data_IF_002997168393
#
_entry.id   IF_002997168393
#
_cell.length_a   1.000
_cell.length_b   1.000
_cell.length_c   1.000
_cell.angle_alpha   90.00
_cell.angle_beta   90.00
_cell.angle_gamma   90.00
#
_symmetry.space_group_name_H-M   'P 1'
#
loop_
_entity.id
_entity.type
_entity.pdbx_description
1 polymer ?
#
# COMPACT_ATOMS: atom_id res chain seq x y z
N UNK A 1 -14.25 -15.58 -10.32
CA UNK A 1 -14.71 -16.20 -8.89
C UNK A 1 -14.59 -15.15 -8.12
N UNK A 2 -15.43 -14.43 -7.55
CA UNK A 2 -15.34 -13.05 -6.88
C UNK A 2 -15.01 -13.72 -5.59
N UNK A 3 -14.08 -13.98 -4.59
CA UNK A 3 -13.53 -13.94 -2.92
C UNK A 3 -13.76 -12.86 -2.17
N UNK A 4 -13.98 -13.84 -1.00
CA UNK A 4 -13.99 -12.64 0.27
C UNK A 4 -12.30 -12.55 0.56
N UNK A 5 -12.20 -11.76 1.56
CA UNK A 5 -11.11 -11.23 2.35
C UNK A 5 -10.58 -12.57 2.96
N UNK A 6 -9.21 -12.77 2.65
CA UNK A 6 -8.60 -14.07 2.87
C UNK A 6 -7.91 -13.83 4.45
N UNK A 7 -8.08 -12.63 5.11
CA UNK A 7 -8.09 -12.39 6.37
C UNK A 7 -9.03 -11.78 6.89
N UNK A 8 -9.21 -11.50 8.11
CA UNK A 8 -10.68 -11.04 9.03
C UNK A 8 -9.92 -9.53 9.48
N UNK A 9 -10.81 -8.34 9.17
CA UNK A 9 -10.01 -7.10 9.28
C UNK A 9 -9.61 -6.87 11.00
N UNK A 10 -9.62 -7.52 12.00
CA UNK A 10 -9.35 -7.60 13.53
C UNK A 10 -8.17 -8.66 13.70
N UNK A 11 -7.91 -8.87 12.50
CA UNK A 11 -6.62 -10.41 12.71
C UNK A 11 -5.36 -9.85 12.70
N UNK A 12 -5.38 -8.05 13.56
CA UNK A 12 -4.65 -7.64 13.27
C UNK A 12 -3.07 -8.12 14.28
N UNK A 13 -3.27 -9.42 15.05
CA UNK A 13 -2.67 -9.91 16.21
C UNK A 13 -2.15 -11.07 15.00
N UNK A 14 -2.77 -11.32 14.34
CA UNK A 14 -1.48 -12.72 13.66
C UNK A 14 -0.14 -12.51 12.94
N UNK A 15 -0.16 -10.94 13.07
CA UNK A 15 1.09 -10.38 12.46
C UNK A 15 1.74 -9.44 12.91
N UNK A 16 2.17 -9.97 14.06
CA UNK A 16 3.28 -8.82 15.16
C UNK A 16 3.61 -8.24 14.57
N UNK A 17 4.35 -8.38 13.90
CA UNK A 17 5.65 -7.49 13.02
C UNK A 17 5.05 -6.53 12.19
N UNK A 18 4.02 -6.83 11.75
CA UNK A 18 3.07 -5.45 10.40
C UNK A 18 1.86 -4.89 11.73
N UNK A 19 2.05 -5.50 13.27
CA UNK A 19 0.96 -4.90 13.97
C UNK A 19 1.75 -3.81 14.58
N UNK A 20 3.09 -3.99 15.28
CA UNK A 20 4.10 -3.05 15.30
C UNK A 20 4.90 -1.60 14.65
N UNK A 21 5.01 -1.93 13.03
CA UNK A 21 4.83 -1.19 11.97
C UNK A 21 3.40 -0.69 11.84
N UNK A 22 1.90 -0.81 11.87
CA UNK A 22 0.71 -0.41 12.08
C UNK A 22 0.50 0.64 12.98
N UNK A 23 1.19 0.33 14.80
CA UNK A 23 0.75 1.43 15.73
C UNK A 23 1.77 2.83 15.44
N UNK A 24 2.62 1.95 14.71
CA UNK A 24 4.19 3.86 14.67
C UNK A 24 4.51 4.52 13.55
N UNK A 25 3.71 3.31 12.26
CA UNK A 25 3.77 3.81 11.18
C UNK A 25 2.90 3.30 9.98
N UNK A 26 1.23 3.67 10.53
CA UNK A 26 0.05 2.54 9.56
C UNK A 26 0.35 3.98 8.29
N UNK A 27 0.53 5.14 8.14
CA UNK A 27 0.33 5.76 7.17
C UNK A 27 1.82 5.05 5.99
N UNK A 28 3.01 5.00 6.47
CA UNK A 28 3.89 4.20 5.97
C UNK A 28 3.55 2.85 5.26
N UNK A 29 2.64 2.20 6.52
CA UNK A 29 2.71 0.68 5.71
C UNK A 29 1.42 1.00 4.33
N UNK A 30 0.50 1.77 4.71
CA UNK A 30 -0.53 2.11 3.36
C UNK A 30 0.05 2.67 2.29
N UNK A 31 1.07 3.63 2.12
CA UNK A 31 1.79 4.24 0.70
C UNK A 31 2.75 2.63 0.53
N UNK A 32 3.53 2.01 1.27
CA UNK A 32 4.34 0.40 1.02
C UNK A 32 3.18 -0.20 0.33
N UNK A 33 1.87 -0.84 0.57
CA UNK A 33 0.81 -1.43 -0.12
C UNK A 33 0.73 -0.71 -1.39
N UNK A 34 0.45 0.24 -1.80
CA UNK A 34 0.22 0.99 -2.86
C UNK A 34 1.14 1.30 -4.00
N UNK A 35 2.43 1.54 -3.25
CA UNK A 35 3.48 1.09 -4.21
C UNK A 35 3.53 -0.18 -4.89
N UNK A 36 3.49 -1.31 -4.33
CA UNK A 36 3.50 -2.91 -4.51
C UNK A 36 2.57 -2.78 -5.65
N UNK A 37 1.46 -2.45 -4.73
CA UNK A 37 0.30 -2.86 -6.24
C UNK A 37 1.04 -1.75 -7.22
N UNK A 38 1.28 -0.80 -7.23
CA UNK A 38 1.14 -0.24 -8.17
C UNK A 38 2.82 -0.58 -8.93
N UNK A 39 3.18 -1.92 -9.07
CA UNK A 39 4.83 -2.26 -8.78
C UNK A 39 5.92 -1.65 -9.33
N UNK A 40 5.59 -0.29 -7.99
CA UNK A 40 7.01 0.46 -8.62
C UNK A 40 6.89 1.89 -8.51
N UNK A 41 5.62 2.07 -9.31
CA UNK A 41 4.92 3.19 -9.78
C UNK A 41 4.58 3.97 -8.57
N UNK A 42 4.29 5.16 -8.66
CA UNK A 42 3.98 6.41 -7.98
C UNK A 42 1.90 6.79 -8.48
N UNK A 43 1.81 7.25 -7.51
CA UNK A 43 0.08 7.43 -7.76
C UNK A 43 -0.28 8.39 -8.79
N UNK A 44 -1.01 7.81 -9.98
CA UNK A 44 -1.11 8.39 -11.11
C UNK A 44 -0.38 7.59 -12.42
N UNK A 45 0.21 6.95 -11.84
CA UNK A 45 1.13 6.04 -12.57
C UNK A 45 2.47 6.71 -12.75
N UNK A 46 3.14 7.56 -12.32
CA UNK A 46 4.16 8.09 -12.47
C UNK A 46 5.30 7.53 -11.98
N UNK A 47 5.86 7.77 -13.08
CA UNK A 47 7.51 6.53 -13.10
C UNK A 47 8.62 6.72 -11.71
N UNK A 48 8.59 5.89 -10.68
CA UNK A 48 9.61 6.08 -9.95
C UNK A 48 10.97 6.62 -9.99
N UNK A 49 11.88 5.91 -11.05
CA UNK A 49 12.89 6.56 -11.21
C UNK A 49 13.24 8.10 -11.97
N UNK A 50 11.79 8.42 -12.68
CA UNK A 50 12.32 9.71 -13.18
C UNK A 50 11.87 11.06 -11.71
N UNK A 51 10.91 10.47 -11.17
CA UNK A 51 10.75 10.64 -9.55
C UNK A 51 12.16 11.09 -8.56
N UNK A 52 13.10 10.26 -9.02
CA UNK A 52 13.98 9.85 -7.49
C UNK A 52 15.02 10.61 -8.53
N UNK A 53 15.46 10.71 -9.90
CA UNK A 53 16.80 11.05 -10.66
C UNK A 53 16.89 11.89 -10.21
N UNK A 54 16.41 13.27 -9.59
CA UNK A 54 16.76 14.56 -9.57
C UNK A 54 17.38 14.76 -7.75
N UNK A 55 16.91 13.48 -7.13
CA UNK A 55 17.34 13.42 -6.03
C UNK A 55 18.27 12.26 -5.55
N UNK A 56 18.92 11.39 -6.90
CA UNK A 56 20.11 10.46 -6.51
C UNK A 56 21.10 11.06 -5.95
N UNK A 57 21.37 12.12 -5.94
CA UNK A 57 22.59 12.67 -4.81
C UNK A 57 22.11 12.80 -3.48
N UNK A 58 21.01 12.81 -2.87
CA UNK A 58 20.69 12.59 -1.32
C UNK A 58 20.12 10.94 -1.23
N UNK A 59 20.82 10.65 -2.07
CA UNK A 59 20.54 8.93 -1.37
C UNK A 59 19.21 8.12 -2.18
N UNK A 60 18.43 9.18 -2.96
CA UNK A 60 16.77 7.94 -3.79
C UNK A 60 16.63 7.26 -4.42
N UNK A 61 17.14 5.94 -3.94
CA UNK A 61 17.11 5.10 -5.13
C UNK A 61 15.32 4.07 -5.55
N UNK A 62 15.53 3.70 -6.52
CA UNK A 62 14.80 2.82 -7.05
C UNK A 62 12.70 3.04 -6.54
N UNK A 63 12.35 2.76 -5.54
CA UNK A 63 10.88 3.25 -5.29
C UNK A 63 11.06 4.14 -4.47
N UNK A 64 11.74 5.00 -3.56
CA UNK A 64 12.06 6.15 -2.76
C UNK A 64 11.03 7.32 -3.44
N UNK A 65 10.89 7.71 -4.64
CA UNK A 65 10.60 9.00 -5.68
C UNK A 65 8.80 8.52 -5.59
N UNK A 66 8.32 6.67 -5.45
CA UNK A 66 6.97 6.88 -5.12
C UNK A 66 6.48 6.70 -4.02
N UNK A 67 7.58 6.46 -3.14
CA UNK A 67 7.01 6.39 -1.84
C UNK A 67 7.08 7.83 -1.28
N UNK A 68 7.67 8.96 -1.39
CA UNK A 68 7.33 10.48 -1.65
C UNK A 68 6.57 10.76 -1.80
N UNK A 69 5.84 10.71 -3.38
CA UNK A 69 4.70 11.16 -3.78
C UNK A 69 3.77 10.57 -3.10
N UNK A 70 3.24 9.30 -3.09
CA UNK A 70 2.20 8.99 -2.46
C UNK A 70 2.21 9.25 -0.33
N UNK A 71 2.80 9.87 -0.02
CA UNK A 71 3.50 10.04 1.13
C UNK A 71 2.37 11.75 0.99
N UNK A 72 2.88 12.30 0.08
CA UNK A 72 2.75 13.94 -0.40
C UNK A 72 1.04 13.74 -0.41
N UNK A 73 0.87 13.16 -1.38
CA UNK A 73 -0.71 12.25 -1.53
C UNK A 73 -1.50 12.51 -0.82
N UNK A 74 -1.14 11.12 0.31
CA UNK A 74 -1.98 10.61 1.43
C UNK A 74 -2.04 11.52 2.11
N UNK A 75 -0.88 12.56 2.46
CA UNK A 75 -1.02 13.88 3.61
C UNK A 75 -1.71 14.83 3.03
N UNK A 76 -1.96 15.03 1.70
CA UNK A 76 -2.73 16.04 1.22
C UNK A 76 -4.40 16.00 1.09
N UNK A 77 -4.37 14.26 0.63
CA UNK A 77 -5.57 13.74 0.57
C UNK A 77 -5.75 12.77 0.97
N UNK A 78 -6.11 12.29 2.54
CA UNK A 78 -5.92 11.24 3.00
C UNK A 78 -7.82 10.44 3.00
N UNK A 79 -8.28 10.91 2.19
CA UNK A 79 -9.42 9.84 1.83
C UNK A 79 -8.91 8.81 0.79
N UNK A 80 -7.33 9.01 -0.16
CA UNK A 80 -7.11 8.79 -1.37
C UNK A 80 -6.99 6.89 -0.57
N UNK A 81 -6.57 6.70 0.53
CA UNK A 81 -6.51 5.39 0.62
C UNK A 81 -7.51 4.82 0.55
N UNK A 82 -9.22 4.77 0.54
CA UNK A 82 -10.05 4.03 0.42
C UNK A 82 -9.76 3.76 -1.22
N UNK A 83 -9.51 4.90 -1.98
CA UNK A 83 -9.23 4.50 -3.36
C UNK A 83 -7.87 3.32 -3.42
N UNK A 84 -7.06 3.66 -2.53
CA UNK A 84 -6.30 2.22 -3.07
C UNK A 84 -6.37 0.58 -2.58
N UNK A 85 -7.42 0.90 -1.24
CA UNK A 85 -8.32 -0.31 -1.23
C UNK A 85 -9.13 -0.66 -1.99
N UNK A 86 -9.87 -0.11 -2.16
CA UNK A 86 -10.86 -0.28 -3.96
C UNK A 86 -9.79 -1.03 -4.67
N UNK A 87 -8.68 -0.69 -5.14
CA UNK A 87 -7.89 -1.09 -6.04
C UNK A 87 -6.93 -2.35 -5.77
N UNK A 88 -6.59 -2.87 -4.55
CA UNK A 88 -6.87 -3.71 -3.22
C UNK A 88 -7.18 -5.09 -4.24
N UNK A 89 -8.88 -4.65 -3.74
CA UNK A 89 -10.02 -5.23 -4.10
C UNK A 89 -10.06 -5.72 -5.89
N UNK A 90 -10.01 -4.81 -6.64
CA UNK A 90 -10.14 -4.48 -7.64
C UNK A 90 -9.07 -5.79 -8.31
N UNK A 91 -7.96 -5.73 -7.99
CA UNK A 91 -6.62 -6.49 -8.65
C UNK A 91 -6.55 -7.82 -7.97
N UNK A 92 -7.52 -7.91 -6.75
CA UNK A 92 -7.35 -9.82 -6.31
C UNK A 92 -8.84 -10.49 -6.45
N UNK A 93 -10.40 -9.63 -7.13
CA UNK A 93 -11.31 -9.94 -7.72
C UNK A 93 -12.25 -9.92 -6.25
N UNK A 94 -11.88 -9.07 -4.99
CA UNK A 94 -12.53 -9.55 -3.82
C UNK A 94 -14.03 -8.39 -3.66
N UNK A 95 -14.36 -9.50 -3.18
CA UNK A 95 -16.43 -8.96 -3.19
C UNK A 95 -16.53 -7.57 -2.02
N UNK A 96 -16.66 -6.67 -2.47
CA UNK A 96 -16.88 -5.12 -1.74
C UNK A 96 -17.23 -3.94 -2.53
N UNK A 97 -17.62 -3.37 -1.67
CA UNK A 97 -18.27 -1.48 -1.74
C UNK A 97 -17.40 -0.45 -1.57
N UNK A 98 -17.20 0.61 -2.64
CA UNK A 98 -16.69 1.64 -1.92
C UNK A 98 -17.44 2.00 -0.20
N UNK A 99 -17.99 1.84 0.31
CA UNK A 99 -19.14 2.22 0.88
C UNK A 99 -18.55 1.22 1.91
N UNK A 100 -18.11 -0.25 2.26
CA UNK A 100 -17.98 -1.30 2.73
C UNK A 100 -16.58 -0.40 3.31
N UNK A 101 -15.48 -0.35 2.22
CA UNK A 101 -14.29 0.15 2.32
C UNK A 101 -14.02 1.34 3.30
N UNK A 102 -14.93 1.97 3.00
CA UNK A 102 -15.29 3.83 4.26
C UNK A 102 -15.38 3.32 5.38
N UNK A 103 -16.72 2.41 5.91
CA UNK A 103 -16.42 1.62 6.76
C UNK A 103 -15.59 1.29 7.94
N UNK A 104 -14.78 0.09 7.22
CA UNK A 104 -13.59 -0.13 7.64
C UNK A 104 -12.75 0.76 8.07
N UNK A 105 -12.53 1.95 7.29
CA UNK A 105 -11.18 3.02 7.83
C UNK A 105 -11.97 3.62 8.66
N UNK A 106 -13.46 3.85 8.71
CA UNK A 106 -13.64 4.33 9.81
C UNK A 106 -13.72 3.66 11.44
N UNK A 107 -14.07 2.22 10.85
CA UNK A 107 -13.75 1.76 12.01
C UNK A 107 -12.65 1.50 12.83
N UNK A 108 -11.42 1.00 11.95
CA UNK A 108 -10.34 1.00 11.99
C UNK A 108 -9.49 1.31 10.82
N UNK A 109 -8.45 1.85 10.81
CA UNK A 109 -8.12 2.62 9.50
C UNK A 109 -6.60 1.59 9.49
N UNK A 110 -6.27 1.35 10.75
CA UNK A 110 -5.10 0.42 10.51
C UNK A 110 -5.19 -0.83 10.64
N UNK A 111 -6.13 -1.10 10.96
CA UNK A 111 -6.57 -2.61 10.57
C UNK A 111 -6.93 -3.06 9.38
N UNK A 112 -7.83 -1.89 8.74
CA UNK A 112 -8.07 -2.28 7.13
C UNK A 112 -6.81 -2.36 6.40
N UNK A 113 -5.38 -1.18 7.21
CA UNK A 113 -4.25 -1.33 6.21
C UNK A 113 -3.47 -2.57 6.44
N UNK A 114 -3.24 -2.73 7.43
CA UNK A 114 -2.91 -4.30 7.90
C UNK A 114 -3.43 -5.75 7.14
N UNK A 115 -4.73 -5.48 6.37
CA UNK A 115 -5.36 -6.40 5.91
C UNK A 115 -5.20 -6.32 4.69
N UNK A 116 -4.92 -4.87 4.29
CA UNK A 116 -4.58 -4.74 3.08
C UNK A 116 -2.82 -5.83 2.77
N UNK A 117 -2.07 -5.41 3.39
CA UNK A 117 -0.80 -5.85 3.76
C UNK A 117 -0.71 -6.94 3.75
N UNK A 118 -1.61 -7.58 4.55
CA UNK A 118 -1.77 -9.42 4.69
C UNK A 118 -2.24 -9.94 3.53
N UNK A 119 -2.94 -9.00 2.31
CA UNK A 119 -3.60 -9.88 1.00
C UNK A 119 -2.38 -9.90 -0.08
N UNK A 120 -2.29 -8.52 0.31
CA UNK A 120 -0.89 -8.28 -0.82
C UNK A 120 0.46 -9.33 -0.03
N UNK A 121 0.84 -9.97 0.68
CA UNK A 121 1.45 -11.05 1.21
C UNK A 121 0.98 -12.36 0.78
N UNK A 122 -0.05 -12.76 0.95
CA UNK A 122 -0.75 -14.04 0.86
C UNK A 122 0.07 -14.49 -0.92
N UNK A 123 -1.14 -13.08 -1.74
CA UNK A 123 -0.58 -13.19 -3.31
C UNK A 123 0.83 -12.91 -3.40
N UNK A 124 1.86 -12.76 -2.88
CA UNK A 124 3.19 -12.84 -2.86
C UNK A 124 3.89 -11.55 -3.42
N UNK A 125 3.05 -10.78 -3.13
CA UNK A 125 3.86 -9.01 -3.02
C UNK A 125 4.51 -8.74 -2.35
N UNK A 126 5.74 -8.74 -2.52
CA UNK A 126 6.64 -8.17 -0.89
C UNK A 126 6.88 -6.72 -1.15
N UNK A 127 7.39 -5.95 -0.36
CA UNK A 127 7.87 -4.42 -0.90
C UNK A 127 9.37 -4.38 -1.15
N UNK A 128 9.90 -5.52 -0.58
CA UNK A 128 11.23 -5.22 -0.62
C UNK A 128 11.33 -6.00 -2.18
N UNK A 129 10.67 -7.16 -2.71
CA UNK A 129 11.57 -7.72 -4.31
C UNK A 129 10.48 -6.26 -5.39
N UNK A 130 9.20 -5.62 -5.12
CA UNK A 130 9.26 -4.58 -5.91
C UNK A 130 10.35 -3.22 -5.73
N UNK A 131 11.07 -3.37 -4.59
CA UNK A 131 12.34 -2.15 -4.99
C UNK A 131 13.86 -2.98 -5.85
N UNK A 132 13.92 -4.11 -5.35
CA UNK A 132 14.58 -5.07 -5.96
C UNK A 132 14.60 -5.11 -7.42
N UNK A 133 13.67 -5.24 -8.11
CA UNK A 133 13.14 -4.76 -9.56
C UNK A 133 13.48 -4.00 -10.02
N UNK A 134 12.94 -2.65 -9.33
CA UNK A 134 13.47 -1.35 -9.60
C UNK A 134 14.58 -1.05 -10.03
N UNK A 135 15.66 -1.38 -8.98
CA UNK A 135 16.94 -0.89 -9.42
C UNK A 135 17.70 -1.42 -10.08
N UNK A 136 17.38 -2.97 -10.78
CA UNK A 136 18.00 -3.68 -11.54
C UNK A 136 17.77 -2.97 -13.49
N UNK A 137 16.92 -1.84 -13.24
CA UNK A 137 16.23 -1.09 -14.29
C UNK A 137 17.15 0.02 -14.57
#
# INVERSE_FOLDING_TARGET
>A
MSGNWSTGLFAIFDDLSIFIYGLGASRCLAINNSVVLGEGKASFGLDSAKIAGPFQCAGFIGTDGAFCVNCAVCTCLPCVYILWRGDVRKKFGIQGSFMGDLFAALCCACCAIMQDSRELKIHGLAYGEVQAKTMDK
#
